data_IF_418340086863
#
_entry.id   IF_418340086863
#
_cell.length_a   1.000
_cell.length_b   1.000
_cell.length_c   1.000
_cell.angle_alpha   90.00
_cell.angle_beta   90.00
_cell.angle_gamma   90.00
#
_symmetry.space_group_name_H-M   'P 1'
#
loop_
_entity.id
_entity.type
_entity.pdbx_description
1 polymer ?
#
# COMPACT_ATOMS: atom_id res chain seq x y z
N UNK A 1 5.40 12.49 31.45
CA UNK A 1 6.65 11.82 31.96
C UNK A 1 6.15 10.56 32.18
N UNK A 2 6.01 10.05 30.61
CA UNK A 2 6.02 8.44 30.44
C UNK A 2 7.29 7.82 30.31
N UNK A 3 7.37 7.35 32.10
CA UNK A 3 8.75 6.17 31.78
C UNK A 3 8.99 4.89 31.00
N UNK A 4 9.54 5.08 29.72
CA UNK A 4 9.62 3.95 29.05
C UNK A 4 10.53 2.68 29.70
N UNK A 5 9.36 1.85 30.11
CA UNK A 5 9.43 0.97 30.49
C UNK A 5 11.08 -0.33 29.45
N UNK A 6 12.40 -0.21 29.49
CA UNK A 6 12.73 -1.09 28.67
C UNK A 6 12.11 -2.61 28.30
N UNK A 7 11.82 -2.78 26.95
CA UNK A 7 11.18 -3.94 26.55
C UNK A 7 12.36 -4.70 26.18
N UNK A 8 11.91 -5.95 27.65
CA UNK A 8 12.83 -6.79 27.65
C UNK A 8 12.83 -7.83 26.09
N UNK A 9 14.13 -7.77 25.93
CA UNK A 9 13.71 -8.89 24.58
C UNK A 9 13.38 -10.02 24.51
N UNK A 10 12.51 -10.62 23.79
CA UNK A 10 11.63 -11.59 24.14
C UNK A 10 11.79 -13.03 24.29
N UNK A 11 11.72 -13.98 25.32
CA UNK A 11 12.85 -15.41 24.70
C UNK A 11 12.09 -16.16 23.97
N UNK A 12 13.20 -17.00 23.43
CA UNK A 12 12.62 -18.03 22.62
C UNK A 12 11.19 -18.63 23.10
N UNK A 13 10.53 -19.05 24.14
CA UNK A 13 9.50 -19.97 24.54
C UNK A 13 8.69 -18.51 23.78
N UNK A 14 8.52 -17.08 24.14
CA UNK A 14 7.56 -16.17 23.37
C UNK A 14 7.43 -15.67 22.32
N UNK A 15 8.56 -15.85 21.34
CA UNK A 15 8.34 -15.92 19.76
C UNK A 15 7.99 -17.30 19.39
N UNK A 16 8.13 -18.54 20.00
CA UNK A 16 7.48 -19.93 18.84
C UNK A 16 5.97 -19.78 19.65
N UNK A 17 5.20 -19.16 20.80
CA UNK A 17 4.26 -18.94 21.08
C UNK A 17 3.32 -18.04 20.10
N UNK A 18 4.19 -16.55 20.34
CA UNK A 18 3.64 -15.95 19.02
C UNK A 18 3.12 -16.41 17.54
N UNK A 19 4.55 -17.28 17.05
CA UNK A 19 4.57 -18.22 15.99
C UNK A 19 3.38 -18.93 16.03
N UNK A 20 2.92 -19.59 16.81
CA UNK A 20 1.92 -20.48 16.68
C UNK A 20 0.49 -19.65 16.19
N UNK A 21 0.26 -18.77 17.02
CA UNK A 21 -0.90 -17.88 17.14
C UNK A 21 -0.82 -16.90 15.52
N UNK A 22 -0.09 -16.92 14.54
CA UNK A 22 0.05 -16.31 13.62
C UNK A 22 0.40 -17.75 12.76
N UNK A 23 0.64 -18.38 12.55
CA UNK A 23 0.19 -19.46 11.99
C UNK A 23 -1.18 -20.07 12.08
N UNK A 24 -1.51 -19.60 13.09
CA UNK A 24 -3.61 -19.84 13.31
C UNK A 24 -4.37 -18.71 12.36
N UNK A 25 -3.79 -17.76 12.78
CA UNK A 25 -4.29 -16.42 12.25
C UNK A 25 -3.96 -15.95 10.56
N UNK A 26 -2.97 -16.77 10.04
CA UNK A 26 -2.89 -16.33 8.78
C UNK A 26 -3.31 -17.24 7.84
N UNK A 27 -4.24 -18.62 8.18
CA UNK A 27 -4.58 -19.18 7.32
C UNK A 27 -5.99 -18.43 6.84
N UNK A 28 -6.87 -18.01 7.38
CA UNK A 28 -7.77 -17.03 6.81
C UNK A 28 -7.11 -16.14 5.36
N UNK A 29 -6.10 -15.77 5.55
CA UNK A 29 -5.67 -14.87 4.26
C UNK A 29 -5.02 -16.04 3.16
N UNK A 30 -4.39 -17.09 3.36
CA UNK A 30 -3.90 -17.47 2.81
C UNK A 30 -5.34 -18.37 1.44
N UNK A 31 -6.91 -18.16 2.43
CA UNK A 31 -8.11 -19.31 1.82
C UNK A 31 -8.37 -17.75 1.07
N UNK A 32 -8.14 -16.46 1.81
CA UNK A 32 -8.77 -15.24 0.64
C UNK A 32 -7.69 -15.36 -0.47
N UNK A 33 -6.82 -15.35 -0.50
CA UNK A 33 -5.15 -15.47 -1.58
C UNK A 33 -6.07 -16.73 -2.64
N UNK A 34 -6.24 -17.27 -2.53
CA UNK A 34 -5.98 -18.69 -2.99
C UNK A 34 -8.04 -18.28 -3.78
N UNK A 35 -8.81 -18.22 -3.19
CA UNK A 35 -9.95 -17.34 -3.77
C UNK A 35 -10.12 -16.61 -4.66
N UNK A 36 -9.44 -15.83 -4.33
CA UNK A 36 -8.68 -14.39 -5.80
C UNK A 36 -8.06 -15.03 -6.89
N UNK A 37 -7.30 -15.70 -6.50
CA UNK A 37 -6.52 -16.47 -7.81
C UNK A 37 -7.32 -17.29 -8.59
N UNK A 38 -8.36 -17.77 -8.23
CA UNK A 38 -10.08 -18.44 -8.79
C UNK A 38 -10.34 -17.27 -9.66
N UNK A 39 -10.20 -15.66 -9.58
CA UNK A 39 -10.80 -15.06 -10.20
C UNK A 39 -9.76 -14.72 -11.47
N UNK A 40 -8.64 -14.11 -10.64
CA UNK A 40 -7.78 -13.20 -10.79
C UNK A 40 -6.28 -14.11 -11.78
N UNK A 41 -6.16 -13.67 -13.35
CA UNK A 41 -4.82 -14.65 -13.71
C UNK A 41 -3.97 -13.87 -13.28
N UNK A 42 -2.38 -14.48 -12.66
CA UNK A 42 -1.60 -13.60 -12.38
C UNK A 42 -1.54 -12.68 -11.17
N UNK A 43 -0.79 -11.35 -11.42
CA UNK A 43 -0.43 -10.45 -10.42
C UNK A 43 -0.54 -10.84 -8.78
N UNK A 44 0.17 -11.98 -8.49
CA UNK A 44 0.68 -12.40 -7.32
C UNK A 44 1.11 -11.60 -6.61
N UNK A 45 1.95 -10.73 -6.93
CA UNK A 45 2.92 -9.73 -6.42
C UNK A 45 1.77 -8.49 -5.55
N UNK A 46 1.27 -7.88 -6.75
CA UNK A 46 0.03 -6.96 -6.59
C UNK A 46 -1.13 -7.66 -5.42
N UNK A 47 -2.02 -8.87 -5.73
CA UNK A 47 -2.54 -9.39 -4.47
C UNK A 47 -1.52 -9.59 -2.99
N UNK A 48 -0.81 -9.77 -3.02
CA UNK A 48 0.31 -9.73 -1.48
C UNK A 48 0.88 -8.36 -1.60
N UNK A 49 0.72 -7.88 -1.84
CA UNK A 49 1.15 -6.44 -1.75
C UNK A 49 0.04 -5.36 -0.96
N UNK A 50 -1.23 -6.00 -1.50
CA UNK A 50 -2.72 -5.67 -1.06
C UNK A 50 -2.72 -5.55 0.47
N UNK A 51 -2.33 -7.35 0.96
CA UNK A 51 -2.66 -7.93 2.08
C UNK A 51 -1.67 -7.36 3.03
N UNK A 52 -0.57 -7.39 2.48
CA UNK A 52 0.64 -6.40 3.31
C UNK A 52 0.06 -4.96 3.56
N UNK A 53 -0.47 -3.77 3.01
CA UNK A 53 -0.79 -2.81 2.86
C UNK A 53 -2.07 -2.95 3.99
N UNK A 54 -2.81 -3.80 3.66
CA UNK A 54 -4.12 -3.92 5.20
C UNK A 54 -3.79 -4.36 6.20
N UNK A 55 -2.68 -5.39 6.45
CA UNK A 55 -2.42 -5.45 7.78
C UNK A 55 -1.60 -4.73 8.30
N UNK A 56 -0.26 -4.16 7.47
CA UNK A 56 0.46 -2.98 8.20
C UNK A 56 -0.33 -1.45 8.46
N UNK A 57 -1.70 -1.47 7.95
CA UNK A 57 -2.72 -0.85 8.14
C UNK A 57 -2.15 0.90 6.83
N UNK A 58 -1.55 0.63 6.06
CA UNK A 58 -0.84 1.41 4.74
C UNK A 58 -2.02 1.72 3.85
N UNK A 59 -1.42 2.94 2.91
CA UNK A 59 -2.15 2.95 1.58
C UNK A 59 -0.93 2.28 0.13
N UNK A 60 -1.56 2.04 -0.74
CA UNK A 60 -0.65 1.63 -1.69
C UNK A 60 -0.92 2.68 -3.23
N UNK A 61 0.35 3.30 -3.60
CA UNK A 61 0.26 3.24 -5.18
C UNK A 61 0.45 2.58 -5.93
N UNK A 62 -0.49 2.09 -7.00
CA UNK A 62 -0.37 1.01 -7.92
C UNK A 62 0.07 2.05 -9.08
N UNK A 63 1.08 1.65 -9.67
CA UNK A 63 1.32 2.14 -11.44
C UNK A 63 1.58 1.16 -12.48
N UNK A 64 0.73 0.94 -13.28
CA UNK A 64 0.91 0.39 -14.41
C UNK A 64 -0.20 0.72 -15.63
N UNK A 65 0.08 -0.21 -16.58
CA UNK A 65 -0.93 0.64 -17.95
C UNK A 65 -2.43 -0.14 -17.58
N UNK A 66 -3.11 0.47 -17.93
CA UNK A 66 -4.72 0.28 -17.88
C UNK A 66 -4.57 -1.34 -18.40
N UNK A 67 -6.04 -1.84 -17.89
CA UNK A 67 -6.45 -3.06 -18.32
C UNK A 67 -5.62 -4.48 -17.23
N UNK A 68 -4.95 -3.92 -16.64
CA UNK A 68 -4.15 -5.17 -15.67
C UNK A 68 -5.27 -5.43 -14.76
N UNK A 69 -5.80 -5.99 -15.00
CA UNK A 69 -7.59 -6.05 -14.22
C UNK A 69 -7.02 -5.63 -12.47
N UNK A 70 -6.66 -4.66 -11.85
CA UNK A 70 -6.72 -3.55 -10.68
C UNK A 70 -7.78 -3.62 -10.12
N UNK A 71 -8.89 -3.22 -11.18
CA UNK A 71 -10.64 -2.91 -10.41
C UNK A 71 -10.72 -4.33 -10.24
N UNK A 72 -10.35 -5.41 -10.95
CA UNK A 72 -10.83 -6.62 -9.66
C UNK A 72 -10.41 -7.45 -8.88
N UNK A 73 -9.19 -6.96 -8.95
CA UNK A 73 -8.29 -7.36 -7.82
C UNK A 73 -8.79 -6.44 -5.99
N UNK A 74 -9.04 -5.44 -6.38
CA UNK A 74 -9.35 -4.61 -5.54
C UNK A 74 -11.32 -4.70 -5.00
N UNK A 75 -11.72 -5.27 -5.86
CA UNK A 75 -12.82 -5.65 -5.40
C UNK A 75 -13.13 -6.50 -5.22
N UNK A 76 -12.55 -7.36 -5.32
CA UNK A 76 -12.69 -8.86 -4.73
C UNK A 76 -11.93 -8.77 -3.82
N UNK A 77 -10.93 -8.31 -3.25
CA UNK A 77 -10.36 -8.27 -1.70
C UNK A 77 -11.71 -7.80 -0.94
N UNK A 78 -12.13 -6.85 -1.38
CA UNK A 78 -13.48 -6.02 -0.29
C UNK A 78 -14.19 -6.79 -0.08
N UNK A 79 -15.24 -7.97 -1.25
CA UNK A 79 -15.94 -8.66 -1.24
C UNK A 79 -15.45 -9.91 -0.48
N UNK A 80 -14.40 -10.16 -0.23
CA UNK A 80 -13.64 -11.72 0.11
C UNK A 80 -13.40 -11.22 2.04
N UNK A 81 -13.26 -10.20 2.13
CA UNK A 81 -13.25 -9.77 3.52
C UNK A 81 -14.56 -8.96 4.17
N UNK A 82 -15.74 -9.20 3.55
CA UNK A 82 -17.30 -8.25 3.63
C UNK A 82 -17.09 -6.91 4.18
N UNK A 83 -16.78 -6.21 3.20
CA UNK A 83 -16.40 -4.86 3.29
C UNK A 83 -16.89 -4.20 2.44
N UNK A 84 -17.22 -2.54 2.63
CA UNK A 84 -17.77 -1.98 1.73
C UNK A 84 -16.61 -1.81 0.25
N UNK A 85 -16.90 -1.40 -0.91
CA UNK A 85 -15.95 -0.99 -0.98
C UNK A 85 -16.23 0.36 -2.60
N UNK A 86 -15.77 1.33 -2.84
CA UNK A 86 -15.42 1.83 -3.83
C UNK A 86 -14.73 2.20 -4.99
N UNK A 87 -14.98 2.28 -5.97
CA UNK A 87 -14.17 2.90 -7.38
C UNK A 87 -14.52 4.33 -7.22
N UNK A 88 -13.17 5.41 -7.52
CA UNK A 88 -13.41 6.91 -7.39
C UNK A 88 -12.38 7.01 -9.38
N UNK A 89 -13.07 7.60 -10.19
CA UNK A 89 -12.09 7.59 -11.14
C UNK A 89 -11.95 8.85 -10.86
N UNK A 90 -10.73 9.51 -10.94
CA UNK A 90 -10.36 10.99 -11.11
C UNK A 90 -10.04 11.43 -12.33
N UNK A 91 -10.90 12.41 -12.78
CA UNK A 91 -11.10 13.11 -13.56
C UNK A 91 -11.01 14.80 -13.06
N UNK A 92 -10.30 15.90 -14.14
CA UNK A 92 -10.19 17.11 -14.03
C UNK A 92 -11.27 18.09 -13.56
N UNK A 93 -12.58 17.64 -13.92
CA UNK A 93 -13.16 18.78 -13.43
C UNK A 93 -13.80 18.03 -12.01
N UNK A 94 -13.25 16.95 -10.91
CA UNK A 94 -13.48 16.33 -10.13
C UNK A 94 -13.52 17.29 -8.49
N UNK A 95 -14.61 17.38 -7.66
CA UNK A 95 -14.36 18.45 -6.61
C UNK A 95 -14.16 17.64 -5.02
N UNK A 96 -13.69 18.19 -4.63
CA UNK A 96 -13.09 17.78 -3.00
C UNK A 96 -14.40 17.66 -2.40
N UNK A 97 -15.54 18.27 -2.35
CA UNK A 97 -17.05 17.71 -2.19
C UNK A 97 -17.35 16.93 -2.66
N UNK A 98 -17.17 16.29 -4.26
CA UNK A 98 -17.18 14.84 -4.79
C UNK A 98 -16.56 13.39 -3.99
N UNK A 99 -15.73 13.84 -3.18
CA UNK A 99 -14.82 12.70 -2.50
C UNK A 99 -15.33 12.61 -0.62
N UNK A 100 -15.24 13.77 -0.62
CA UNK A 100 -15.51 14.32 1.19
C UNK A 100 -17.45 13.92 1.16
N UNK A 101 -17.43 14.75 0.62
CA UNK A 101 -19.31 15.09 0.63
C UNK A 101 -19.30 16.38 1.38
N UNK A 102 -20.87 17.02 1.21
CA UNK A 102 -21.13 18.16 1.28
C UNK A 102 -22.76 18.13 2.57
N UNK A 103 -22.43 19.28 2.66
CA UNK A 103 -24.19 20.08 4.04
C UNK A 103 -24.73 20.02 2.59
N UNK A 104 -25.90 19.72 2.67
CA UNK A 104 -27.35 19.70 1.85
C UNK A 104 -28.48 20.20 2.83
N UNK A 105 -28.64 21.60 2.58
CA UNK A 105 -30.25 22.19 3.08
C UNK A 105 -31.14 21.69 2.38
N UNK A 106 -32.20 20.75 3.64
CA UNK A 106 -33.52 20.43 3.38
C UNK A 106 -34.39 21.11 3.26
N UNK A 107 -35.11 21.72 2.22
CA UNK A 107 -36.29 22.75 2.50
C UNK A 107 -37.17 22.21 3.52
N UNK A 108 -37.60 21.07 3.33
CA UNK A 108 -39.02 20.43 3.40
C UNK A 108 -38.59 20.60 5.47
N UNK A 109 -37.69 20.28 5.92
CA UNK A 109 -37.20 20.36 7.42
C UNK A 109 -36.60 21.68 8.09
N UNK A 110 -36.10 22.47 6.87
CA UNK A 110 -35.31 23.94 7.41
C UNK A 110 -33.62 23.30 8.23
N UNK A 111 -33.17 22.51 7.71
CA UNK A 111 -32.05 21.91 8.31
C UNK A 111 -31.06 21.49 7.58
N UNK A 112 -29.52 21.85 8.00
CA UNK A 112 -28.69 21.07 7.30
C UNK A 112 -28.17 19.76 7.39
N UNK A 113 -27.95 18.89 6.70
CA UNK A 113 -27.83 17.32 6.97
C UNK A 113 -26.81 17.01 5.87
N UNK A 114 -25.27 16.32 6.56
CA UNK A 114 -24.74 15.78 6.63
C UNK A 114 -24.93 14.61 5.04
N UNK A 115 -24.11 14.71 3.72
CA UNK A 115 -24.30 14.11 2.90
C UNK A 115 -22.63 13.44 2.05
N UNK A 116 -22.80 12.32 3.52
CA UNK A 116 -21.48 11.54 3.06
C UNK A 116 -21.15 10.93 1.82
N UNK A 117 -19.80 11.65 1.29
CA UNK A 117 -19.03 11.15 0.06
C UNK A 117 -18.78 9.92 -0.15
N UNK A 118 -17.86 8.70 -1.15
CA UNK A 118 -17.51 7.87 -1.34
C UNK A 118 -16.54 7.37 -0.59
N UNK A 119 -15.68 8.73 -0.33
CA UNK A 119 -14.31 8.56 0.70
C UNK A 119 -14.90 7.45 2.41
N UNK A 120 -16.18 8.04 2.35
CA UNK A 120 -16.46 6.42 3.75
C UNK A 120 -16.76 5.00 3.72
N UNK A 121 -16.15 4.76 2.66
CA UNK A 121 -16.00 3.02 2.14
C UNK A 121 -14.82 2.85 2.62
N UNK A 122 -15.09 1.36 3.29
CA UNK A 122 -13.18 0.65 3.66
C UNK A 122 -12.80 0.58 3.11
N UNK A 123 -12.56 0.40 1.68
CA UNK A 123 -11.54 -0.13 0.23
C UNK A 123 -11.74 1.16 -0.68
N UNK A 124 -11.09 1.49 -0.99
CA UNK A 124 -11.12 2.72 -2.21
C UNK A 124 -10.18 2.26 -3.23
N UNK A 125 -10.46 2.31 -4.37
CA UNK A 125 -9.72 1.95 -5.84
C UNK A 125 -9.89 3.89 -6.21
N UNK A 126 -8.87 4.32 -5.84
CA UNK A 126 -8.30 6.06 -6.57
C UNK A 126 -7.77 5.95 -7.71
N UNK A 127 -8.99 5.92 -8.90
CA UNK A 127 -8.48 5.15 -10.23
C UNK A 127 -7.47 6.68 -11.26
N UNK A 128 -6.51 6.81 -11.83
CA UNK A 128 -6.21 7.84 -11.97
C UNK A 128 -5.77 8.99 -11.79
N UNK A 129 -5.13 8.71 -10.51
CA UNK A 129 -5.43 10.14 -9.14
C UNK A 129 -4.41 10.95 -9.60
N UNK A 130 -3.47 10.66 -11.27
CA UNK A 130 -3.00 11.88 -11.47
C UNK A 130 -3.72 12.87 -12.31
N UNK A 131 -4.88 12.28 -12.87
CA UNK A 131 -5.61 13.16 -13.87
C UNK A 131 -6.47 14.85 -12.92
N UNK A 132 -6.87 14.02 -11.52
CA UNK A 132 -7.63 15.48 -10.78
C UNK A 132 -6.59 16.67 -10.58
N UNK A 133 -7.20 17.39 -9.98
CA UNK A 133 -6.43 18.98 -9.92
C UNK A 133 -5.93 18.46 -8.45
N UNK A 134 -4.73 19.23 -8.15
CA UNK A 134 -3.99 18.73 -6.89
C UNK A 134 -4.85 19.63 -5.57
N UNK A 135 -5.60 19.94 -5.75
CA UNK A 135 -6.96 20.23 -4.13
C UNK A 135 -7.81 18.31 -4.38
N UNK A 136 -7.94 18.12 -5.24
CA UNK A 136 -8.27 16.71 -4.62
C UNK A 136 -7.50 15.80 -4.25
N UNK A 137 -6.34 15.63 -4.73
CA UNK A 137 -5.51 14.78 -4.32
C UNK A 137 -5.32 15.17 -2.99
N UNK A 138 -5.16 16.48 -2.50
CA UNK A 138 -4.79 16.91 -1.27
C UNK A 138 -6.22 16.39 0.07
N UNK A 139 -7.02 16.47 -0.83
CA UNK A 139 -8.56 15.88 -0.06
C UNK A 139 -8.20 14.42 0.67
N UNK A 140 -7.85 13.63 -0.84
CA UNK A 140 -7.47 12.34 -0.32
C UNK A 140 -6.65 11.82 0.64
N UNK A 141 -5.24 12.71 0.22
CA UNK A 141 -4.21 11.88 0.78
C UNK A 141 -4.07 12.73 1.94
N UNK A 142 -4.94 13.89 2.74
CA UNK A 142 -5.45 13.91 4.20
C UNK A 142 -6.14 13.34 4.73
N UNK A 143 -7.62 12.82 4.14
CA UNK A 143 -8.44 11.90 4.73
C UNK A 143 -7.70 10.31 4.85
N UNK A 144 -6.28 9.61 4.20
CA UNK A 144 -5.72 8.80 4.29
C UNK A 144 -4.77 9.08 5.31
N UNK A 145 -4.06 10.15 5.84
CA UNK A 145 -3.24 10.55 6.81
C UNK A 145 -4.27 10.27 8.21
N UNK A 146 -5.26 11.24 8.28
CA UNK A 146 -5.98 11.74 9.34
C UNK A 146 -7.17 10.77 9.65
N UNK A 147 -7.14 9.78 8.95
CA UNK A 147 -8.48 9.17 8.82
C UNK A 147 -9.70 9.49 9.65
N UNK A 148 -9.74 10.36 8.95
CA UNK A 148 -11.14 11.49 9.09
C UNK A 148 -11.37 12.66 8.34
N UNK A 149 -12.86 12.68 8.10
CA UNK A 149 -12.66 14.08 7.40
C UNK A 149 -14.06 14.76 8.00
N UNK A 150 -13.56 16.14 7.67
CA UNK A 150 -14.67 17.33 8.56
C UNK A 150 -15.21 17.95 6.95
N UNK A 151 -16.90 17.63 7.38
CA UNK A 151 -17.49 18.60 6.78
C UNK A 151 -18.10 19.32 7.27
N UNK A 152 -18.62 20.95 6.65
CA UNK A 152 -19.31 21.84 7.49
C UNK A 152 -18.35 22.06 8.89
N UNK A 153 -18.86 21.90 9.94
CA UNK A 153 -18.61 21.75 11.50
C UNK A 153 -18.12 20.64 12.03
N UNK A 154 -18.80 19.49 11.42
CA UNK A 154 -18.47 18.23 12.12
C UNK A 154 -17.15 17.25 11.31
N UNK A 155 -16.19 16.62 12.43
CA UNK A 155 -15.59 15.56 11.84
C UNK A 155 -16.03 14.20 11.74
N UNK A 156 -15.75 13.29 10.85
CA UNK A 156 -15.93 11.75 11.17
C UNK A 156 -15.02 11.32 10.80
N UNK A 157 -15.17 10.21 11.29
CA UNK A 157 -14.05 9.07 11.49
C UNK A 157 -14.40 8.00 9.88
N UNK A 158 -12.99 7.83 9.42
CA UNK A 158 -13.43 6.93 8.23
C UNK A 158 -13.42 5.63 8.92
N UNK A 159 -14.09 4.32 8.51
CA UNK A 159 -13.80 3.24 8.28
C UNK A 159 -12.58 2.39 8.68
N UNK A 160 -12.85 1.21 10.03
CA UNK A 160 -11.76 0.63 10.15
C UNK A 160 -12.16 -1.00 9.28
N UNK A 161 -11.03 -1.72 8.83
CA UNK A 161 -10.10 -1.07 7.99
C UNK A 161 -10.97 -0.18 7.13
N UNK A 162 -9.59 0.67 6.81
CA UNK A 162 -9.76 2.15 5.89
C UNK A 162 -8.28 1.75 4.90
N UNK A 163 -8.63 1.39 3.44
CA UNK A 163 -7.39 1.10 2.40
C UNK A 163 -7.72 1.70 1.36
N UNK A 164 -6.73 2.43 0.68
CA UNK A 164 -6.96 3.27 -0.35
C UNK A 164 -6.03 2.75 -1.45
N UNK A 165 -5.89 2.19 -2.53
CA UNK A 165 -5.21 1.97 -3.91
C UNK A 165 -5.67 2.86 -4.54
N UNK A 166 -4.40 3.80 -4.66
CA UNK A 166 -4.16 5.18 -6.09
C UNK A 166 -3.82 3.95 -6.78
N UNK A 167 -4.13 4.43 -8.46
CA UNK A 167 -3.65 3.93 -9.40
C UNK A 167 -2.87 5.43 -9.84
N UNK A 168 -1.71 4.74 -10.91
CA UNK A 168 -1.30 5.94 -11.79
C UNK A 168 -1.02 5.35 -13.30
N UNK A 169 -1.32 6.28 -14.20
CA UNK A 169 -0.85 5.81 -15.61
C UNK A 169 0.33 6.32 -15.97
N UNK A 170 1.20 5.65 -16.69
CA UNK A 170 2.95 5.80 -16.66
C UNK A 170 2.92 6.77 -18.24
N UNK A 171 2.26 6.21 -18.79
CA UNK A 171 2.28 6.59 -20.30
C UNK A 171 1.56 7.91 -20.64
N UNK A 172 -0.04 8.11 -19.78
CA UNK A 172 -0.59 9.65 -20.19
C UNK A 172 0.41 10.32 -19.02
N UNK A 173 0.58 11.45 -20.31
CA UNK A 173 1.25 13.01 -19.81
C UNK A 173 0.65 13.56 -19.94
N UNK A 174 -0.11 13.77 -20.99
CA UNK A 174 -1.17 14.95 -21.03
C UNK A 174 -2.40 15.19 -20.46
N UNK A 175 -2.89 16.22 -19.86
CA UNK A 175 -3.67 16.52 -18.86
C UNK A 175 -3.58 16.09 -17.51
N UNK A 176 -2.47 15.51 -16.95
CA UNK A 176 -2.24 14.89 -15.50
C UNK A 176 -1.52 16.20 -14.82
N UNK A 177 -1.64 16.08 -13.75
CA UNK A 177 -0.83 16.51 -12.69
C UNK A 177 -0.53 15.67 -11.47
N UNK A 178 1.12 15.85 -11.55
CA UNK A 178 2.09 14.74 -11.00
C UNK A 178 1.87 14.63 -9.15
N UNK A 179 1.83 14.08 -8.44
CA UNK A 179 1.76 14.42 -7.39
C UNK A 179 3.18 14.50 -6.73
N UNK A 180 3.51 15.92 -5.93
CA UNK A 180 4.46 15.73 -5.40
C UNK A 180 5.06 15.31 -4.81
N UNK A 181 6.29 14.74 -4.74
CA UNK A 181 7.04 13.76 -3.70
C UNK A 181 6.85 13.81 -2.65
N UNK A 182 6.22 15.00 -1.80
CA UNK A 182 6.58 14.62 -0.28
C UNK A 182 4.61 14.10 -0.20
N UNK A 183 3.68 14.34 -1.36
CA UNK A 183 2.36 13.59 -1.28
C UNK A 183 2.71 12.25 -1.42
N UNK A 184 3.51 11.82 -1.94
CA UNK A 184 3.84 10.29 -2.76
C UNK A 184 4.41 9.55 -1.30
N UNK A 185 5.33 10.17 -1.22
CA UNK A 185 5.58 9.86 0.48
C UNK A 185 4.68 9.53 1.28
N UNK A 186 3.26 9.48 1.70
CA UNK A 186 2.42 9.28 2.00
C UNK A 186 1.86 7.70 2.10
N UNK A 187 2.34 7.13 0.71
CA UNK A 187 1.73 5.94 0.74
C UNK A 187 2.97 5.14 1.20
N UNK A 188 2.59 3.84 1.47
CA UNK A 188 3.16 2.92 2.58
C UNK A 188 4.11 2.04 1.42
N UNK A 189 3.76 1.90 -0.07
CA UNK A 189 4.37 1.10 -1.06
C UNK A 189 3.60 1.67 -2.42
N UNK A 190 4.98 1.70 -3.17
CA UNK A 190 4.57 2.10 -4.81
C UNK A 190 4.74 0.61 -5.39
N UNK A 191 3.56 0.49 -5.93
CA UNK A 191 3.47 -1.17 -6.60
C UNK A 191 3.76 -0.90 -7.88
N UNK A 192 4.74 -1.73 -8.57
CA UNK A 192 4.80 -1.34 -10.43
C UNK A 192 4.31 -2.96 -10.58
N UNK A 193 2.95 -3.00 -11.56
CA UNK A 193 2.55 -4.03 -11.87
C UNK A 193 2.91 -3.69 -13.86
N UNK A 194 3.52 -4.90 -13.60
CA UNK A 194 3.69 -5.45 -15.06
C UNK A 194 2.66 -6.10 -16.02
N UNK A 195 2.84 -6.14 -17.82
CA UNK A 195 1.90 -6.76 -18.21
C UNK A 195 2.06 -8.76 -17.93
N UNK A 196 0.79 -9.38 -18.07
CA UNK A 196 1.03 -10.63 -17.70
C UNK A 196 2.01 -11.42 -18.96
N UNK A 197 2.72 -12.36 -18.31
CA UNK A 197 3.26 -13.53 -19.36
C UNK A 197 2.46 -13.96 -19.93
N UNK A 198 3.00 -14.37 -21.25
CA UNK A 198 2.43 -14.98 -22.27
C UNK A 198 1.51 -16.49 -21.78
N UNK A 199 1.67 -17.15 -20.90
CA UNK A 199 0.96 -18.21 -20.37
C UNK A 199 -0.25 -17.72 -19.24
N UNK A 200 0.20 -16.84 -19.15
CA UNK A 200 -1.01 -15.70 -18.32
C UNK A 200 -2.41 -15.33 -18.82
N UNK A 201 -1.54 -14.53 -19.96
CA UNK A 201 -2.68 -14.47 -20.89
C UNK A 201 -3.58 -14.96 -21.36
N UNK A 202 -2.44 -16.50 -21.80
CA UNK A 202 -3.38 -17.80 -22.32
C UNK A 202 -4.59 -17.97 -21.42
N UNK A 203 -4.33 -18.25 -20.08
CA UNK A 203 -5.34 -18.71 -18.99
C UNK A 203 -6.12 -17.66 -18.59
N UNK A 204 -5.98 -16.30 -19.08
CA UNK A 204 -6.72 -14.65 -19.19
C UNK A 204 -7.48 -15.21 -20.11
N UNK A 205 -7.42 -15.62 -21.37
CA UNK A 205 -8.23 -16.08 -22.66
C UNK A 205 -9.34 -16.79 -22.47
N UNK A 206 -8.90 -18.49 -22.05
CA UNK A 206 -9.63 -19.57 -21.33
C UNK A 206 -11.29 -19.02 -20.40
N UNK A 207 -10.46 -18.31 -19.37
CA UNK A 207 -11.30 -18.19 -18.60
C UNK A 207 -12.59 -16.79 -18.52
N UNK A 208 -12.03 -15.82 -19.30
CA UNK A 208 -12.54 -14.76 -19.55
C UNK A 208 -13.15 -14.46 -20.96
N UNK A 209 -12.54 -15.15 -22.14
CA UNK A 209 -13.20 -15.28 -23.09
C UNK A 209 -14.90 -15.55 -23.89
N UNK A 210 -15.71 -15.35 -22.63
CA UNK A 210 -16.89 -15.89 -22.70
C UNK A 210 -18.07 -14.41 -22.25
N UNK A 211 -18.90 -14.62 -22.50
CA UNK A 211 -20.05 -13.90 -22.92
C UNK A 211 -20.58 -13.26 -21.21
N UNK A 212 -20.59 -14.15 -20.46
CA UNK A 212 -20.64 -14.75 -18.85
C UNK A 212 -19.77 -15.00 -17.97
N UNK A 213 -19.17 -13.85 -17.54
CA UNK A 213 -17.91 -13.65 -16.44
C UNK A 213 -18.94 -13.87 -15.18
N UNK A 214 -17.97 -15.15 -14.71
CA UNK A 214 -18.54 -15.47 -12.70
C UNK A 214 -17.23 -15.30 -12.50
N UNK A 215 -17.22 -13.91 -11.66
CA UNK A 215 -16.06 -13.18 -10.99
C UNK A 215 -16.67 -13.33 -9.70
N UNK A 216 -16.85 -14.64 -9.67
CA UNK A 216 -17.63 -14.12 -7.35
C UNK A 216 -16.13 -15.02 -6.74
N UNK A 217 -15.86 -14.28 -5.90
CA UNK A 217 -15.00 -14.73 -4.87
C UNK A 217 -15.56 -15.06 -3.96
N UNK A 218 -15.92 -16.08 -2.83
CA UNK A 218 -16.33 -16.42 -1.80
C UNK A 218 -15.42 -15.39 -0.44
N UNK A 219 -16.54 -14.90 0.23
CA UNK A 219 -16.40 -13.84 1.56
C UNK A 219 -16.00 -15.33 2.38
N UNK A 220 -14.65 -14.97 3.09
CA UNK A 220 -13.49 -15.34 3.28
C UNK A 220 -13.62 -15.29 4.93
N UNK A 221 -13.39 -14.32 5.53
CA UNK A 221 -13.62 -13.93 6.65
C UNK A 221 -14.49 -12.58 6.95
N UNK A 222 -14.52 -12.20 8.11
CA UNK A 222 -15.18 -10.69 8.18
C UNK A 222 -14.23 -9.21 8.59
N UNK A 223 -14.22 -7.75 8.19
CA UNK A 223 -13.73 -7.33 8.31
C UNK A 223 -12.58 -7.34 9.83
N UNK A 224 -14.05 -7.01 10.99
CA UNK A 224 -13.78 -7.51 11.95
C UNK A 224 -12.12 -8.35 12.42
N UNK A 225 -12.05 -9.08 11.26
CA UNK A 225 -11.00 -10.23 11.98
C UNK A 225 -9.16 -9.49 11.79
N UNK A 226 -9.54 -8.47 10.84
CA UNK A 226 -8.35 -7.98 10.33
C UNK A 226 -7.51 -6.93 11.79
N UNK A 227 -8.54 -6.76 12.49
CA UNK A 227 -7.62 -5.56 13.79
C UNK A 227 -6.96 -7.04 14.49
N UNK A 228 -7.88 -7.85 14.69
CA UNK A 228 -6.96 -9.02 15.50
C UNK A 228 -5.47 -9.31 14.69
N UNK A 229 -5.60 -9.93 13.73
CA UNK A 229 -4.31 -9.82 12.43
C UNK A 229 -3.43 -8.54 12.87
N UNK A 230 -3.76 -7.74 12.79
CA UNK A 230 -2.70 -6.28 12.86
C UNK A 230 -2.27 -6.91 14.49
N UNK A 231 -3.19 -6.81 15.69
CA UNK A 231 -2.40 -6.83 16.61
C UNK A 231 -1.61 -8.09 16.93
N UNK A 232 -1.64 -9.28 16.06
CA UNK A 232 -0.65 -9.93 15.84
C UNK A 232 0.71 -9.81 15.38
N UNK A 233 0.39 -8.44 13.96
CA UNK A 233 1.35 -7.90 13.06
C UNK A 233 2.49 -7.22 13.93
N UNK A 234 1.43 -6.70 15.13
CA UNK A 234 2.52 -5.81 16.03
C UNK A 234 3.27 -6.40 17.15
N UNK A 235 2.97 -7.78 16.99
CA UNK A 235 3.67 -8.45 18.44
C UNK A 235 4.88 -9.62 17.09
N UNK A 236 5.08 -9.60 16.23
CA UNK A 236 5.89 -10.02 15.32
C UNK A 236 7.41 -9.71 15.76
N UNK A 237 8.31 -10.31 16.20
CA UNK A 237 9.52 -10.37 16.62
C UNK A 237 10.39 -9.70 15.40
N UNK A 238 11.29 -8.33 15.53
CA UNK A 238 12.30 -8.04 14.60
C UNK A 238 13.83 -8.17 15.62
N UNK A 239 14.58 -8.68 15.04
CA UNK A 239 16.27 -8.88 15.84
C UNK A 239 16.84 -7.40 15.30
N UNK A 240 17.74 -7.08 16.83
CA UNK A 240 17.93 -5.75 16.48
C UNK A 240 18.68 -5.46 15.17
N UNK A 241 19.83 -6.77 14.81
CA UNK A 241 20.63 -6.59 13.48
C UNK A 241 19.56 -6.19 12.26
N UNK A 242 18.30 -7.03 11.95
CA UNK A 242 17.55 -6.81 11.34
C UNK A 242 16.84 -5.28 11.10
N UNK A 243 16.51 -4.89 12.36
CA UNK A 243 15.94 -3.50 12.80
C UNK A 243 17.25 -2.26 12.62
N UNK A 244 18.65 -2.74 12.47
CA UNK A 244 19.58 -1.67 11.88
C UNK A 244 19.92 -1.79 10.79
N UNK A 245 19.85 -3.07 10.10
CA UNK A 245 19.72 -3.45 8.20
C UNK A 245 18.59 -2.10 7.66
N UNK A 246 17.51 -2.31 8.38
CA UNK A 246 16.58 -1.35 7.74
C UNK A 246 16.88 -0.16 7.92
N UNK A 247 17.14 0.22 9.09
CA UNK A 247 18.23 1.31 9.55
C UNK A 247 18.82 1.88 8.33
N UNK A 248 20.19 1.42 8.32
CA UNK A 248 21.17 1.22 7.20
C UNK A 248 21.13 1.51 5.93
N UNK A 249 19.33 0.25 5.01
CA UNK A 249 19.44 1.11 4.19
C UNK A 249 18.74 2.49 3.99
N UNK A 250 17.87 2.86 4.74
CA UNK A 250 17.34 4.38 4.36
C UNK A 250 18.74 5.29 4.83
N UNK A 251 19.18 5.21 5.50
CA UNK A 251 20.33 6.05 5.67
C UNK A 251 21.38 6.26 4.80
N UNK A 252 21.67 5.11 4.38
CA UNK A 252 22.90 5.19 2.72
C UNK A 252 21.68 5.54 1.40
N UNK A 253 20.44 5.50 1.66
CA UNK A 253 19.88 6.05 0.72
C UNK A 253 20.00 7.89 0.73
N UNK A 254 20.71 8.49 1.64
CA UNK A 254 20.51 9.70 1.84
C UNK A 254 22.31 10.69 2.32
N UNK A 255 22.94 9.33 1.46
CA UNK A 255 24.45 9.42 1.33
C UNK A 255 24.76 8.49 0.59
N UNK A 256 24.45 8.70 -0.54
CA UNK A 256 24.62 7.83 -1.70
C UNK A 256 26.32 7.59 -1.81
N UNK A 257 27.11 8.86 -1.93
CA UNK A 257 28.24 8.88 -1.77
C UNK A 257 29.48 8.35 -1.02
N UNK A 258 28.60 7.46 0.28
CA UNK A 258 29.45 6.02 0.62
C UNK A 258 29.35 4.79 -0.53
N UNK A 259 28.51 4.80 -1.18
CA UNK A 259 29.00 3.88 -2.03
C UNK A 259 29.58 4.70 -3.38
N UNK A 260 29.30 5.68 -3.58
CA UNK A 260 30.40 5.76 -5.04
C UNK A 260 29.94 7.46 -5.62
N UNK A 261 30.84 8.25 -5.99
CA UNK A 261 30.49 9.23 -6.17
C UNK A 261 29.54 9.52 -7.59
N UNK A 262 29.34 8.58 -8.23
CA UNK A 262 28.53 8.37 -9.54
C UNK A 262 27.16 8.41 -9.05
N UNK A 263 26.66 7.80 -8.12
CA UNK A 263 25.42 7.41 -7.85
C UNK A 263 24.94 7.95 -6.58
N UNK A 264 25.89 9.43 -6.30
CA UNK A 264 25.43 10.78 -5.56
C UNK A 264 24.83 11.72 -6.76
N UNK A 265 25.69 11.85 -7.72
CA UNK A 265 24.81 12.70 -8.60
C UNK A 265 23.47 12.16 -9.15
N UNK A 266 23.50 10.61 -8.99
CA UNK A 266 21.84 10.22 -9.40
C UNK A 266 20.86 10.61 -8.43
N UNK A 267 21.41 10.55 -7.07
CA UNK A 267 20.12 11.05 -5.51
C UNK A 267 19.76 12.23 -5.38
N UNK A 268 18.98 12.94 -5.89
CA UNK A 268 18.22 14.04 -5.47
C UNK A 268 18.13 14.24 -3.96
N UNK A 269 17.09 13.14 -3.55
CA UNK A 269 17.08 13.35 -1.99
C UNK A 269 16.56 11.69 -1.66
N UNK A 270 17.37 10.88 -0.68
CA UNK A 270 17.32 9.83 0.02
C UNK A 270 15.89 9.53 0.95
N UNK A 271 15.70 8.83 1.13
CA UNK A 271 14.47 8.01 1.75
C UNK A 271 14.24 8.80 3.41
N UNK A 272 12.78 9.25 3.16
CA UNK A 272 12.05 9.98 4.49
C UNK A 272 12.23 8.61 5.79
N UNK A 273 12.62 9.15 7.31
CA UNK A 273 11.78 8.02 8.13
C UNK A 273 10.81 7.31 8.20
N UNK A 274 9.73 7.86 7.54
CA UNK A 274 8.95 6.98 6.97
C UNK A 274 8.85 5.64 6.32
N UNK A 275 9.96 5.55 5.95
CA UNK A 275 9.82 4.74 4.58
C UNK A 275 10.69 3.33 5.67
N UNK A 276 11.61 3.98 7.03
CA UNK A 276 12.23 3.15 7.57
C UNK A 276 10.94 2.70 8.46
N UNK A 277 9.91 2.96 8.77
CA UNK A 277 8.72 2.77 9.70
C UNK A 277 7.69 1.74 9.01
N UNK A 278 7.66 1.97 7.29
CA UNK A 278 6.81 1.60 5.67
C UNK A 278 7.72 0.00 5.99
N UNK A 279 9.31 0.05 5.98
CA UNK A 279 9.85 -1.49 5.67
C UNK A 279 9.74 -2.32 6.77
N UNK A 280 10.13 -1.87 8.24
CA UNK A 280 9.46 -2.54 9.51
C UNK A 280 8.04 -3.00 9.22
N UNK A 281 6.99 -2.07 9.26
CA UNK A 281 5.63 -2.70 8.68
C UNK A 281 5.31 -4.09 8.01
N UNK A 282 5.84 -3.67 6.93
CA UNK A 282 5.49 -4.15 5.47
C UNK A 282 6.25 -6.04 6.03
N UNK A 283 7.26 -5.69 6.61
CA UNK A 283 8.44 -6.73 6.90
C UNK A 283 7.97 -7.51 7.90
N UNK A 284 6.96 -6.74 8.98
CA UNK A 284 6.33 -7.79 9.67
C UNK A 284 4.72 -8.22 9.72
N UNK A 285 4.42 -7.72 8.32
CA UNK A 285 3.15 -7.97 7.71
C UNK A 285 3.43 -9.30 6.80
N UNK A 286 4.42 -9.12 5.92
CA UNK A 286 4.83 -10.13 5.75
C UNK A 286 4.97 -11.54 6.14
N UNK A 287 6.00 -11.73 7.16
CA UNK A 287 6.07 -12.56 8.28
C UNK A 287 4.74 -12.91 8.82
N UNK A 288 4.54 -12.21 8.54
CA UNK A 288 2.87 -12.75 8.78
C UNK A 288 1.93 -13.32 8.23
N UNK A 289 2.14 -13.30 7.09
CA UNK A 289 1.54 -13.86 5.83
C UNK A 289 2.02 -15.01 5.66
N UNK A 290 3.02 -15.60 5.95
CA UNK A 290 3.96 -16.56 5.86
C UNK A 290 4.29 -17.78 7.14
N UNK A 291 2.95 -17.06 7.85
CA UNK A 291 2.70 -17.79 9.11
C UNK A 291 3.74 -17.93 9.97
N UNK A 292 4.85 -16.91 10.14
CA UNK A 292 6.28 -16.73 11.08
C UNK A 292 5.98 -15.48 12.11
N UNK A 293 6.48 -16.03 13.29
CA UNK A 293 6.29 -15.13 14.16
C UNK A 293 7.33 -14.26 14.58
N UNK A 294 8.53 -14.12 13.83
CA UNK A 294 9.80 -13.13 13.31
C UNK A 294 10.08 -12.28 12.28
N UNK A 295 10.86 -11.39 11.83
CA UNK A 295 10.96 -11.39 10.32
C UNK A 295 11.89 -11.09 10.06
N UNK A 296 12.38 -11.63 9.01
CA UNK A 296 14.13 -12.12 8.22
C UNK A 296 14.42 -11.12 7.39
N UNK A 297 15.92 -11.06 7.08
CA UNK A 297 16.42 -10.25 6.06
C UNK A 297 16.14 -10.55 4.86
N UNK A 298 15.42 -11.86 4.44
CA UNK A 298 14.71 -11.65 2.58
C UNK A 298 13.19 -10.89 2.83
N UNK A 299 12.33 -10.99 4.42
CA UNK A 299 11.40 -10.01 4.25
C UNK A 299 11.19 -8.21 4.16
N UNK A 300 12.61 -7.66 4.09
CA UNK A 300 13.05 -6.73 4.47
C UNK A 300 13.08 -6.49 2.17
N UNK A 301 14.32 -7.08 2.05
CA UNK A 301 14.89 -7.34 0.73
C UNK A 301 13.47 -7.34 -0.13
N UNK A 302 12.53 -8.19 -0.11
CA UNK A 302 11.48 -8.50 -0.87
C UNK A 302 10.47 -7.15 -1.36
N UNK A 303 10.73 -6.62 -0.13
CA UNK A 303 9.55 -5.06 -0.07
C UNK A 303 10.45 -3.76 -0.13
N UNK A 304 11.67 -3.78 0.01
CA UNK A 304 12.76 -3.03 -0.57
C UNK A 304 12.51 -1.79 -1.91
N UNK A 305 12.16 -2.56 -3.00
CA UNK A 305 12.02 -1.22 -3.98
C UNK A 305 10.24 -1.03 -3.98
N UNK A 306 9.41 -1.74 -3.36
CA UNK A 306 7.98 -1.00 -3.29
C UNK A 306 7.96 0.25 -2.00
N UNK A 307 8.75 0.02 -1.59
CA UNK A 307 9.01 0.93 -0.10
C UNK A 307 9.70 1.79 -0.37
N UNK A 308 11.08 1.70 -0.99
CA UNK A 308 12.05 3.01 -0.75
C UNK A 308 11.59 3.46 -2.60
N UNK A 309 11.11 2.84 -3.63
CA UNK A 309 11.05 3.42 -5.24
C UNK A 309 10.84 4.78 -5.25
N UNK A 310 9.52 5.72 -4.36
CA UNK A 310 8.52 6.59 -4.42
C UNK A 310 9.22 7.89 -2.91
N UNK A 311 10.66 7.20 -2.27
CA UNK A 311 10.59 7.84 -1.45
C UNK A 311 12.14 7.98 -1.70
N UNK A 312 12.63 7.83 -2.91
CA UNK A 312 13.82 8.22 -3.52
C UNK A 312 14.11 8.47 -4.23
N UNK A 313 14.24 10.05 -5.06
CA UNK A 313 14.02 10.82 -5.92
C UNK A 313 15.27 11.26 -6.41
N UNK A 314 14.90 10.79 -7.63
CA UNK A 314 16.20 10.44 -8.91
C UNK A 314 16.56 11.88 -9.24
N UNK A 315 17.90 12.53 -9.38
CA UNK A 315 17.84 13.89 -10.55
C UNK A 315 17.88 13.94 -11.89
N UNK A 316 17.53 15.14 -12.84
CA UNK A 316 17.25 15.35 -14.20
C UNK A 316 18.68 14.46 -14.76
N UNK A 317 19.73 14.28 -14.54
CA UNK A 317 20.67 13.40 -14.98
C UNK A 317 20.63 12.52 -15.33
N UNK A 318 20.21 11.25 -13.91
CA UNK A 318 19.98 10.46 -13.49
C UNK A 318 18.80 9.62 -14.92
N UNK A 319 17.73 10.42 -14.89
CA UNK A 319 16.50 10.70 -15.95
C UNK A 319 16.95 10.66 -17.35
N UNK A 320 17.85 11.74 -17.66
CA UNK A 320 18.62 11.70 -19.20
C UNK A 320 19.13 10.17 -19.36
N UNK A 321 20.13 9.65 -18.04
CA UNK A 321 20.70 8.49 -18.66
C UNK A 321 19.66 7.03 -18.26
N UNK A 322 18.71 7.45 -18.40
CA UNK A 322 17.78 6.50 -18.05
C UNK A 322 17.55 4.95 -16.84
N UNK A 323 18.75 6.35 -15.53
CA UNK A 323 18.57 5.32 -14.72
C UNK A 323 17.39 5.62 -13.40
N UNK A 324 17.10 4.79 -12.83
CA UNK A 324 15.43 4.64 -11.46
C UNK A 324 16.43 4.76 -10.75
N UNK A 325 15.00 4.88 -9.67
CA UNK A 325 15.18 4.47 -8.13
C UNK A 325 15.81 3.43 -7.76
N UNK A 326 15.04 2.05 -8.83
CA UNK A 326 15.11 0.92 -8.65
C UNK A 326 16.78 0.64 -8.85
N UNK A 327 17.84 1.41 -9.77
CA UNK A 327 19.24 1.24 -9.92
C UNK A 327 19.73 1.60 -8.79
N UNK A 328 19.57 2.71 -8.16
CA UNK A 328 19.71 3.30 -6.82
C UNK A 328 19.22 2.25 -5.24
N UNK A 329 18.22 1.39 -5.43
CA UNK A 329 17.84 0.37 -4.54
C UNK A 329 18.72 -0.72 -4.67
N UNK A 330 18.93 -0.94 -5.86
CA UNK A 330 19.50 -2.41 -6.15
C UNK A 330 21.15 -2.25 -5.45
N UNK A 331 21.78 -0.55 -6.20
CA UNK A 331 23.08 -0.40 -5.16
C UNK A 331 23.69 -0.31 -3.75
N UNK A 332 22.07 0.06 -3.21
CA UNK A 332 22.06 -0.01 -1.61
C UNK A 332 22.12 -0.74 -1.14
N UNK A 333 21.21 -2.12 -1.81
CA UNK A 333 21.11 -3.62 -1.40
C UNK A 333 22.57 -4.19 -1.48
N UNK A 334 23.36 -3.90 -2.50
CA UNK A 334 24.21 -4.86 -2.71
C UNK A 334 25.89 -4.19 -1.67
N UNK A 335 25.44 -2.82 -1.68
CA UNK A 335 26.16 -2.43 -0.60
C UNK A 335 25.44 -2.80 1.15
N UNK A 336 24.73 -2.68 1.43
CA UNK A 336 24.53 -2.86 3.24
C UNK A 336 24.58 -4.31 3.22
N UNK A 337 25.61 -5.00 4.44
CA UNK A 337 25.70 -6.48 4.65
C UNK A 337 24.62 -6.82 4.79
N UNK A 338 24.17 -7.88 4.69
CA UNK A 338 22.83 -8.53 5.44
C UNK A 338 23.63 -9.48 6.21
N UNK A 339 22.35 -9.05 7.62
CA UNK A 339 22.83 -9.95 9.40
C UNK A 339 22.61 -11.27 9.30
#
# INVERSE_FOLDING_TARGET
MTTFEPMTNPTHTDIQAIGDQVKSASIPFTKLQESMHNVIVGQDELLHRMFIGLLANGHLLIEGVPGLAKTLAVSSLAKGIDTSFQRLQFTPDLLPADLTGTLMYRQDKGEFIVNKGPIFSSIILADEINRAPAKVQSALLEAMQERQVTIGTETFKLPDPFLVLATQNPIEQEGTYPLPEAQVDRFMMKVVVDYPTKQEEREILKRMATTSQNNHVACVMEASSIEGARKLVDQIYIDDQIANYIVDLVQISRTPEIISAELAEFVEYGASPRATLALTLCAKANAFLDGRGYVTPQDVKDLAYDVLRHSIATTYEAEAEGRTSDDVITAILDFVPVP
#
